data_IF_347875680395
#
_entry.id   IF_347875680395
#
_cell.length_a   1.000
_cell.length_b   1.000
_cell.length_c   1.000
_cell.angle_alpha   90.00
_cell.angle_beta   90.00
_cell.angle_gamma   90.00
#
_symmetry.space_group_name_H-M   'P 1'
#
loop_
_entity.id
_entity.type
_entity.pdbx_description
1 polymer ?
#
# COMPACT_ATOMS: atom_id res chain seq x y z
N UNK A 1 -5.56 -11.07 -2.21
CA UNK A 1 -6.97 -11.24 -1.96
C UNK A 1 -7.37 -12.25 -1.74
N UNK A 2 -7.60 -13.52 -0.83
CA UNK A 2 -7.56 -14.81 -1.20
C UNK A 2 -9.14 -15.37 -0.53
N UNK A 3 -9.85 -15.54 -1.04
CA UNK A 3 -11.36 -15.78 -0.82
C UNK A 3 -11.61 -16.95 -0.23
N UNK A 4 -10.64 -18.35 -1.16
CA UNK A 4 -10.66 -19.55 -0.97
C UNK A 4 -9.73 -20.25 0.19
N UNK A 5 -9.25 -19.02 1.40
CA UNK A 5 -8.05 -18.77 2.39
C UNK A 5 -8.28 -20.38 3.27
N UNK A 6 -9.90 -20.43 3.65
CA UNK A 6 -9.74 -21.88 4.59
C UNK A 6 -9.53 -23.05 4.05
N UNK A 7 -10.29 -23.62 2.90
CA UNK A 7 -10.11 -24.23 1.99
C UNK A 7 -9.11 -24.94 1.44
N UNK A 8 -7.70 -23.46 1.21
CA UNK A 8 -6.31 -23.77 0.99
C UNK A 8 -5.73 -24.42 2.37
N UNK A 9 -6.10 -24.02 3.62
CA UNK A 9 -5.46 -23.94 4.76
C UNK A 9 -5.80 -25.63 4.92
N UNK A 10 -7.22 -25.55 4.75
CA UNK A 10 -7.66 -27.58 4.75
C UNK A 10 -6.52 -28.60 4.41
N UNK A 11 -6.78 -28.11 2.54
CA UNK A 11 -6.01 -29.05 2.11
C UNK A 11 -4.54 -28.89 2.39
N UNK A 12 -3.75 -28.29 2.77
CA UNK A 12 -2.33 -28.34 3.35
C UNK A 12 -2.14 -29.05 4.43
N UNK A 13 -3.01 -28.75 5.32
CA UNK A 13 -3.38 -29.80 6.35
C UNK A 13 -3.52 -31.55 6.21
N UNK A 14 -4.29 -31.65 5.37
CA UNK A 14 -4.58 -32.97 4.61
C UNK A 14 -3.54 -33.78 3.94
N UNK A 15 -3.03 -32.70 3.41
CA UNK A 15 -1.38 -33.74 3.04
C UNK A 15 -0.29 -33.17 4.05
N UNK A 16 -0.17 -33.08 5.12
CA UNK A 16 0.69 -33.24 6.30
C UNK A 16 1.46 -31.62 6.21
N UNK A 17 1.09 -30.89 5.41
CA UNK A 17 2.40 -29.74 5.56
C UNK A 17 1.52 -28.45 6.50
N UNK A 18 2.28 -27.11 6.27
CA UNK A 18 1.85 -25.99 7.76
C UNK A 18 1.65 -25.03 6.98
N UNK A 19 0.99 -23.96 7.09
CA UNK A 19 0.52 -22.90 6.79
C UNK A 19 1.25 -21.52 7.43
N UNK A 20 2.15 -21.00 6.14
CA UNK A 20 2.59 -19.77 6.92
C UNK A 20 1.85 -18.41 6.31
N UNK A 21 1.23 -17.79 7.11
CA UNK A 21 0.76 -16.45 6.19
C UNK A 21 1.66 -15.33 6.49
N UNK A 22 1.73 -14.57 5.78
CA UNK A 22 2.66 -13.35 5.68
C UNK A 22 1.43 -12.25 5.66
N UNK A 23 1.56 -11.96 7.29
CA UNK A 23 0.27 -11.11 7.83
C UNK A 23 1.25 -9.53 7.69
N UNK A 24 2.26 -9.29 6.93
CA UNK A 24 2.92 -8.11 7.40
C UNK A 24 1.72 -6.98 7.27
N UNK A 25 1.17 -6.45 6.57
CA UNK A 25 -0.25 -5.77 6.60
C UNK A 25 -1.25 -6.57 7.08
N UNK A 26 -2.05 -6.14 7.84
CA UNK A 26 -3.33 -6.33 8.51
C UNK A 26 -4.36 -5.44 8.64
N UNK A 27 -3.90 -4.41 7.56
CA UNK A 27 -5.45 -3.55 7.38
C UNK A 27 -6.48 -3.62 6.97
N UNK A 28 -6.58 -5.02 6.28
CA UNK A 28 -7.87 -5.60 5.88
C UNK A 28 -8.31 -6.72 7.34
N UNK A 29 -7.27 -7.13 8.01
CA UNK A 29 -7.69 -8.27 8.77
C UNK A 29 -8.19 -7.85 10.18
N UNK A 30 -7.85 -6.58 10.66
CA UNK A 30 -8.17 -6.62 12.26
C UNK A 30 -9.50 -6.27 12.80
N UNK A 31 -10.21 -7.17 13.67
CA UNK A 31 -11.24 -7.17 13.99
C UNK A 31 -12.20 -7.84 12.79
N UNK A 32 -12.10 -8.19 11.92
CA UNK A 32 -13.10 -9.19 10.74
C UNK A 32 -12.27 -10.26 10.68
N UNK A 33 -10.75 -10.84 10.17
CA UNK A 33 -10.15 -12.10 10.36
C UNK A 33 -8.69 -12.40 11.29
N UNK A 34 -8.94 -13.09 11.64
CA UNK A 34 -7.84 -13.89 12.08
C UNK A 34 -7.08 -14.84 11.83
N UNK A 35 -5.87 -14.63 11.83
CA UNK A 35 -4.88 -16.06 10.86
C UNK A 35 -5.33 -17.20 11.43
N UNK A 36 -4.99 -17.31 12.95
CA UNK A 36 -4.80 -18.51 13.39
C UNK A 36 -6.24 -19.21 13.45
N UNK A 37 -7.62 -18.47 13.08
CA UNK A 37 -8.87 -18.73 12.76
C UNK A 37 -9.19 -19.62 11.29
N UNK A 38 -8.97 -19.09 10.62
CA UNK A 38 -8.92 -19.53 8.97
C UNK A 38 -7.74 -20.77 8.95
N UNK A 39 -6.43 -20.96 9.86
CA UNK A 39 -6.01 -22.13 9.60
C UNK A 39 -4.47 -21.94 9.24
N UNK A 40 -4.15 -20.65 9.36
CA UNK A 40 -2.84 -20.12 9.45
C UNK A 40 -2.55 -20.77 10.59
N UNK A 41 -0.80 -21.72 11.17
CA UNK A 41 0.23 -22.28 11.76
C UNK A 41 0.74 -21.13 12.37
N UNK A 42 1.52 -20.17 11.67
CA UNK A 42 2.24 -19.32 11.26
C UNK A 42 1.94 -18.18 10.92
N UNK A 43 1.87 -16.99 11.40
CA UNK A 43 1.89 -15.51 10.92
C UNK A 43 2.55 -14.35 11.71
N UNK A 44 3.11 -14.12 10.56
CA UNK A 44 3.85 -12.39 11.03
C UNK A 44 3.40 -11.35 10.97
N UNK A 45 3.89 -10.09 11.56
CA UNK A 45 3.01 -8.56 11.60
C UNK A 45 4.34 -8.00 11.99
N UNK A 46 3.84 -6.42 10.65
CA UNK A 46 4.76 -5.42 10.57
C UNK A 46 3.86 -4.45 11.81
N UNK A 47 4.17 -3.68 12.48
CA UNK A 47 3.64 -3.21 13.43
C UNK A 47 3.96 -1.55 12.57
N UNK A 48 4.76 -1.64 11.82
CA UNK A 48 5.11 -0.42 10.71
C UNK A 48 3.61 -0.15 9.83
N UNK A 49 3.32 -1.07 9.58
CA UNK A 49 2.25 -0.80 8.64
C UNK A 49 0.74 -0.85 9.39
N UNK A 50 0.08 -1.59 10.08
CA UNK A 50 -1.08 -1.50 10.92
C UNK A 50 -1.13 -0.85 12.18
N UNK A 51 -0.28 -1.11 12.83
CA UNK A 51 0.31 -0.58 14.53
C UNK A 51 0.77 0.74 14.69
N UNK A 52 1.34 1.37 13.97
CA UNK A 52 1.86 2.79 13.65
C UNK A 52 3.06 3.24 13.98
N UNK A 53 4.13 2.46 13.99
CA UNK A 53 5.57 2.38 14.20
C UNK A 53 6.05 3.14 13.23
N UNK A 54 6.82 3.95 13.84
CA UNK A 54 7.54 4.95 12.64
C UNK A 54 9.22 3.30 11.92
N UNK A 55 9.08 3.30 10.90
CA UNK A 55 9.87 2.71 9.84
C UNK A 55 10.35 3.26 8.62
N UNK A 56 10.05 4.25 8.25
CA UNK A 56 9.94 5.11 6.91
C UNK A 56 12.21 5.61 6.97
N UNK A 57 12.38 5.26 5.70
CA UNK A 57 13.93 5.45 5.84
C UNK A 57 14.98 4.21 6.32
N UNK A 58 14.69 2.93 6.75
CA UNK A 58 15.09 2.66 8.03
C UNK A 58 15.17 2.65 9.29
N UNK A 59 14.10 3.04 9.99
CA UNK A 59 14.33 3.22 11.11
C UNK A 59 14.24 2.16 11.77
N UNK A 60 14.11 1.65 13.62
CA UNK A 60 13.89 0.62 14.46
C UNK A 60 12.60 -0.06 13.56
N UNK A 61 12.74 -1.61 13.39
CA UNK A 61 11.76 -2.58 13.16
C UNK A 61 11.39 -3.43 14.20
N UNK A 62 10.00 -4.04 13.90
CA UNK A 62 9.75 -4.83 14.85
C UNK A 62 8.72 -5.51 14.26
N UNK A 63 8.89 -7.01 14.18
CA UNK A 63 7.87 -8.16 13.51
C UNK A 63 7.47 -9.00 14.56
N UNK A 64 6.60 -9.17 14.91
CA UNK A 64 5.99 -10.07 16.14
C UNK A 64 5.70 -11.12 15.20
N UNK A 65 5.86 -12.33 15.76
CA UNK A 65 5.37 -13.91 14.69
C UNK A 65 4.88 -14.68 15.80
N UNK A 66 3.62 -15.14 15.70
CA UNK A 66 2.54 -16.02 15.82
C UNK A 66 2.44 -17.12 15.26
N UNK A 67 2.43 -18.32 16.21
CA UNK A 67 2.67 -19.55 15.56
C UNK A 67 1.34 -20.23 16.41
N UNK A 68 0.90 -21.25 16.14
CA UNK A 68 0.03 -22.57 17.17
C UNK A 68 0.93 -23.32 17.75
N UNK A 69 0.51 -23.88 18.72
CA UNK A 69 0.70 -24.75 20.16
C UNK A 69 1.53 -25.48 20.04
N UNK A 70 1.36 -26.42 18.60
CA UNK A 70 2.53 -26.95 18.15
C UNK A 70 3.46 -27.18 17.45
N UNK A 71 3.67 -25.67 17.20
CA UNK A 71 5.04 -24.98 16.68
C UNK A 71 5.72 -24.22 17.93
N UNK A 72 5.36 -24.19 19.21
CA UNK A 72 5.54 -23.00 20.13
C UNK A 72 7.11 -23.86 20.55
N UNK A 73 7.20 -25.32 20.70
CA UNK A 73 8.69 -25.66 21.22
C UNK A 73 10.19 -25.08 20.26
N UNK A 74 9.52 -24.83 18.85
CA UNK A 74 10.79 -24.55 18.00
C UNK A 74 10.64 -23.03 17.86
N UNK A 75 10.55 -22.24 19.14
CA UNK A 75 10.70 -20.89 18.44
C UNK A 75 11.52 -20.41 18.91
N UNK A 76 12.68 -19.14 18.30
CA UNK A 76 13.50 -19.01 19.00
C UNK A 76 14.11 -18.85 20.45
N UNK A 77 14.93 -19.06 20.90
CA UNK A 77 15.39 -18.62 22.52
C UNK A 77 16.45 -17.69 22.43
N UNK A 78 17.30 -17.62 23.99
CA UNK A 78 18.30 -16.70 23.50
C UNK A 78 18.73 -16.82 25.44
N UNK A 79 20.17 -17.16 25.12
CA UNK A 79 21.24 -18.00 26.14
C UNK A 79 21.19 -16.73 27.19
N UNK A 80 21.30 -16.08 27.03
CA UNK A 80 20.99 -14.82 28.46
C UNK A 80 19.54 -13.98 28.89
N UNK A 81 18.84 -14.43 27.81
CA UNK A 81 17.58 -13.84 28.59
C UNK A 81 16.06 -15.29 28.39
N UNK A 82 16.21 -15.57 29.24
CA UNK A 82 15.11 -17.41 29.38
C UNK A 82 13.42 -17.43 29.05
N UNK A 83 13.44 -16.08 29.44
CA UNK A 83 12.04 -15.30 28.95
C UNK A 83 11.63 -15.36 27.64
N UNK A 84 12.55 -15.16 26.81
CA UNK A 84 12.49 -14.93 24.88
C UNK A 84 12.15 -15.99 24.06
N UNK A 85 12.20 -17.22 24.79
CA UNK A 85 11.36 -18.14 24.08
C UNK A 85 11.17 -19.82 25.04
N UNK A 86 11.39 -21.05 24.28
CA UNK A 86 11.22 -22.49 25.38
C UNK A 86 12.54 -22.53 25.10
N UNK A 87 12.21 -23.29 26.20
CA UNK A 87 13.99 -24.28 26.58
C UNK A 87 14.33 -25.31 25.49
N UNK A 88 13.26 -25.71 24.83
CA UNK A 88 13.58 -26.54 23.38
C UNK A 88 14.13 -25.68 22.08
N UNK A 89 13.94 -24.34 22.18
CA UNK A 89 14.14 -23.00 20.85
C UNK A 89 15.63 -23.40 20.45
N UNK A 90 15.72 -23.08 19.29
CA UNK A 90 16.75 -23.21 18.09
C UNK A 90 17.47 -22.92 18.23
N UNK A 91 18.11 -21.35 19.36
CA UNK A 91 18.84 -20.54 19.60
C UNK A 91 18.46 -18.97 18.99
N UNK A 92 19.12 -18.17 19.50
CA UNK A 92 19.11 -17.37 19.27
C UNK A 92 19.07 -16.40 17.81
N UNK A 93 17.85 -16.04 17.34
CA UNK A 93 18.40 -15.45 15.89
C UNK A 93 18.86 -13.66 15.81
N UNK A 94 19.16 -12.93 16.76
CA UNK A 94 19.80 -11.43 16.92
C UNK A 94 20.30 -11.31 18.48
N UNK A 95 21.08 -10.74 18.75
CA UNK A 95 21.69 -10.46 19.88
C UNK A 95 20.55 -9.26 20.79
N UNK A 96 19.22 -8.72 20.05
CA UNK A 96 17.94 -8.55 20.77
C UNK A 96 17.13 -9.41 20.66
N UNK A 97 16.60 -9.95 21.52
CA UNK A 97 15.43 -11.06 21.03
C UNK A 97 14.31 -10.37 20.89
N UNK A 98 14.41 -8.98 21.76
CA UNK A 98 12.39 -8.41 21.52
C UNK A 98 12.69 -7.17 20.33
N UNK A 99 13.54 -7.80 19.31
CA UNK A 99 13.27 -6.69 18.38
C UNK A 99 14.65 -4.58 18.76
N UNK A 100 13.13 -3.97 18.34
CA UNK A 100 13.81 -2.46 18.54
C UNK A 100 12.50 -2.24 19.97
N UNK A 101 12.74 -3.23 21.08
CA UNK A 101 11.44 -3.08 21.99
C UNK A 101 10.95 -1.48 22.87
N UNK A 102 12.21 -1.10 22.34
CA UNK A 102 11.68 0.57 22.87
C UNK A 102 10.47 1.69 21.92
N UNK A 103 10.30 0.80 20.94
CA UNK A 103 9.27 1.22 19.96
C UNK A 103 7.78 0.49 20.43
N UNK A 104 7.99 -0.20 21.43
CA UNK A 104 6.56 -0.92 21.93
C UNK A 104 5.67 -0.36 22.45
N UNK A 105 5.78 0.56 23.13
CA UNK A 105 4.81 2.02 23.58
C UNK A 105 4.08 2.73 22.84
N UNK A 106 4.46 2.68 21.51
CA UNK A 106 3.89 3.52 20.42
C UNK A 106 2.40 2.33 19.82
N UNK A 107 2.42 1.39 19.35
CA UNK A 107 1.33 0.62 19.39
C UNK A 107 0.80 0.10 20.42
N UNK A 108 0.98 0.19 21.72
CA UNK A 108 0.47 -0.01 22.87
C UNK A 108 -0.56 1.47 23.29
N UNK A 109 0.14 2.16 23.18
CA UNK A 109 -0.72 3.74 23.03
C UNK A 109 -1.90 3.45 22.13
N UNK A 110 -1.32 2.80 20.47
CA UNK A 110 -2.21 3.17 20.00
C UNK A 110 -3.66 2.07 20.26
N UNK A 111 -3.27 1.05 20.51
CA UNK A 111 -3.89 -0.15 20.63
C UNK A 111 -4.78 0.11 21.98
N UNK A 112 -4.51 0.84 23.19
CA UNK A 112 -5.26 1.32 23.93
C UNK A 112 -6.37 2.57 24.08
N UNK A 113 -5.87 3.71 22.75
CA UNK A 113 -6.60 4.78 22.49
C UNK A 113 -7.83 4.02 21.56
N UNK A 114 -7.42 3.55 20.85
CA UNK A 114 -8.50 2.82 20.00
C UNK A 114 -9.53 1.80 20.40
N UNK A 115 -8.88 0.61 20.90
CA UNK A 115 -9.83 0.10 21.60
C UNK A 115 -10.14 -0.88 20.43
N UNK A 116 -11.30 -1.92 20.46
CA UNK A 116 -11.73 -3.19 19.83
C UNK A 116 -12.48 -2.65 18.82
N UNK A 117 -13.44 -1.78 19.16
CA UNK A 117 -14.35 -0.91 18.14
C UNK A 117 -13.88 -0.58 17.13
N UNK A 118 -12.46 0.69 18.19
CA UNK A 118 -11.70 1.32 17.15
C UNK A 118 -11.25 0.99 15.89
N UNK A 119 -10.64 0.23 16.58
CA UNK A 119 -9.55 -1.31 15.37
C UNK A 119 -10.26 -1.15 14.36
N UNK A 120 -11.53 -2.28 14.71
CA UNK A 120 -12.11 -2.81 13.26
C UNK A 120 -12.60 -1.80 13.00
N UNK A 121 -12.87 -0.62 13.17
CA UNK A 121 -13.47 0.63 12.20
C UNK A 121 -12.32 1.11 11.58
N UNK A 122 -11.29 1.02 11.84
CA UNK A 122 -10.57 1.58 11.19
C UNK A 122 -10.24 0.84 9.58
N UNK A 123 -10.10 -1.06 10.23
CA UNK A 123 -10.32 -1.58 9.05
C UNK A 123 -11.51 -1.59 8.17
N UNK A 124 -12.66 -1.32 8.43
CA UNK A 124 -13.63 -1.41 7.63
C UNK A 124 -13.55 0.11 6.92
N UNK A 125 -13.04 1.27 7.74
CA UNK A 125 -12.58 2.38 6.43
C UNK A 125 -11.25 2.29 5.60
N UNK A 126 -10.48 1.58 5.96
CA UNK A 126 -9.71 1.37 4.80
C UNK A 126 -9.97 0.32 3.88
N UNK A 127 -10.69 -0.76 3.77
CA UNK A 127 -11.27 -1.27 2.82
C UNK A 127 -12.28 -0.11 2.52
N UNK A 128 -13.30 0.86 2.80
CA UNK A 128 -14.17 1.38 2.22
C UNK A 128 -13.42 2.62 1.27
N UNK A 129 -12.65 3.09 1.99
CA UNK A 129 -11.48 4.30 0.95
C UNK A 129 -11.00 3.62 -0.14
N UNK A 130 -10.09 2.55 -0.16
CA UNK A 130 -9.72 1.39 -1.28
C UNK A 130 -11.07 1.38 -2.49
N UNK A 131 -11.96 0.51 -2.30
CA UNK A 131 -13.33 0.45 -2.81
C UNK A 131 -14.01 1.40 -3.54
N UNK A 132 -13.86 2.87 -2.88
CA UNK A 132 -14.63 4.03 -3.33
C UNK A 132 -12.98 5.00 -4.46
N UNK A 133 -12.25 4.91 -4.17
CA UNK A 133 -11.08 5.00 -5.22
C UNK A 133 -11.28 4.33 -6.23
N UNK A 134 -11.36 2.69 -6.11
CA UNK A 134 -11.49 1.65 -7.41
C UNK A 134 -12.40 2.19 -8.05
N UNK A 135 -13.95 2.30 -7.60
CA UNK A 135 -15.06 2.89 -8.08
C UNK A 135 -14.80 4.04 -8.83
N UNK A 136 -14.04 5.13 -8.17
CA UNK A 136 -13.77 6.37 -8.93
C UNK A 136 -13.12 6.43 -10.19
N UNK A 137 -12.08 5.73 -10.03
CA UNK A 137 -11.08 5.45 -10.60
C UNK A 137 -11.23 4.63 -12.17
N UNK A 138 -12.36 3.88 -11.99
CA UNK A 138 -13.19 2.40 -13.12
C UNK A 138 -13.02 2.67 -14.55
N UNK A 139 -13.39 3.85 -14.82
CA UNK A 139 -13.76 4.29 -16.19
C UNK A 139 -12.05 5.24 -16.68
N UNK A 140 -11.25 5.09 -15.95
CA UNK A 140 -10.11 6.10 -16.47
C UNK A 140 -8.98 4.99 -16.44
N UNK A 141 -9.14 4.17 -15.28
CA UNK A 141 -8.02 2.84 -14.98
C UNK A 141 -9.10 1.63 -14.60
N UNK A 142 -8.52 0.84 -15.56
CA UNK A 142 -9.28 -0.42 -14.62
C UNK A 142 -8.99 -1.30 -13.79
N UNK A 143 -9.23 -1.60 -12.70
CA UNK A 143 -8.62 -1.86 -11.45
C UNK A 143 -8.54 -3.67 -11.81
N UNK A 144 -7.48 -4.50 -11.22
CA UNK A 144 -6.62 -5.78 -12.28
C UNK A 144 -7.48 -6.82 -11.64
N UNK A 145 -8.03 -6.59 -10.07
CA UNK A 145 -8.02 -7.82 -9.16
C UNK A 145 -9.39 -7.20 -8.56
N UNK A 146 -10.12 -8.20 -8.46
CA UNK A 146 -11.95 -7.67 -7.86
C UNK A 146 -12.18 -9.30 -6.83
N UNK A 147 -12.96 -9.28 -6.18
CA UNK A 147 -13.49 -10.40 -5.65
C UNK A 147 -14.89 -10.85 -6.52
N UNK A 148 -15.31 -11.88 -5.62
CA UNK A 148 -16.77 -12.23 -6.73
C UNK A 148 -17.73 -11.25 -6.36
N UNK A 149 -17.89 -10.57 -5.21
CA UNK A 149 -18.39 -9.49 -5.18
C UNK A 149 -17.86 -7.67 -6.17
N UNK A 150 -17.13 -7.43 -6.47
CA UNK A 150 -16.31 -6.64 -7.50
C UNK A 150 -15.86 -5.95 -6.53
N UNK A 151 -15.78 -6.08 -5.34
CA UNK A 151 -14.58 -5.08 -4.41
C UNK A 151 -13.33 -5.83 -4.30
N UNK A 152 -12.82 -4.65 -3.75
CA UNK A 152 -11.39 -4.86 -3.13
C UNK A 152 -10.94 -4.96 -1.80
N UNK A 153 -9.88 -5.39 -1.22
CA UNK A 153 -9.94 -5.28 0.18
C UNK A 153 -9.24 -4.30 0.47
N UNK A 154 -8.68 -3.52 1.44
CA UNK A 154 -7.74 -2.30 2.03
C UNK A 154 -6.75 -1.42 0.57
N UNK A 155 -6.92 -1.95 -0.51
CA UNK A 155 -5.54 -1.96 -1.41
C UNK A 155 -6.33 -1.93 -2.83
N UNK A 156 -6.45 -1.20 -3.83
CA UNK A 156 -6.56 -1.76 -5.62
C UNK A 156 -5.25 -1.93 -6.21
N UNK A 157 -5.46 -2.48 -7.44
CA UNK A 157 -4.36 -2.55 -8.48
C UNK A 157 -5.17 -1.86 -9.93
N UNK A 158 -4.57 -0.59 -9.82
CA UNK A 158 -4.73 -0.03 -11.16
C UNK A 158 -4.14 -0.49 -12.05
N UNK A 159 -4.72 -0.85 -13.43
CA UNK A 159 -3.76 -1.48 -14.42
C UNK A 159 -3.11 0.00 -15.55
N UNK A 160 -2.19 0.01 -15.65
CA UNK A 160 -1.77 0.81 -16.49
C UNK A 160 -1.41 0.30 -17.94
N UNK A 161 -1.36 -0.83 -17.94
CA UNK A 161 -0.58 -1.74 -19.22
C UNK A 161 -0.91 -1.30 -20.71
N UNK A 162 -2.35 -1.18 -21.02
CA UNK A 162 -2.82 -0.40 -22.06
C UNK A 162 -2.28 0.78 -22.35
N UNK A 163 -1.40 1.71 -21.29
CA UNK A 163 -1.41 2.86 -21.70
C UNK A 163 0.15 3.08 -22.34
N UNK A 164 0.97 1.81 -22.11
CA UNK A 164 2.89 1.52 -22.28
C UNK A 164 3.09 2.00 -23.54
N UNK A 165 2.43 1.89 -24.53
CA UNK A 165 2.75 2.23 -26.39
C UNK A 165 2.62 4.31 -25.66
N UNK A 166 2.30 4.92 -24.55
CA UNK A 166 2.23 6.55 -25.15
C UNK A 166 2.71 6.67 -23.80
N UNK A 167 2.83 6.12 -22.22
CA UNK A 167 3.12 6.45 -21.33
C UNK A 167 3.70 5.54 -20.17
N UNK A 168 5.31 5.47 -19.65
CA UNK A 168 5.37 4.92 -18.63
C UNK A 168 4.54 4.76 -17.45
N UNK A 169 4.33 3.96 -16.38
CA UNK A 169 4.14 4.06 -14.88
C UNK A 169 4.84 4.97 -14.40
N UNK A 170 6.04 5.28 -14.62
CA UNK A 170 7.15 5.85 -14.11
C UNK A 170 6.99 7.22 -14.36
N UNK A 171 6.54 7.57 -15.56
CA UNK A 171 6.10 8.50 -16.16
C UNK A 171 4.57 9.52 -15.38
N UNK A 172 3.95 8.46 -15.00
CA UNK A 172 2.29 8.63 -14.39
C UNK A 172 2.75 9.08 -12.76
N UNK A 173 3.52 8.10 -12.06
CA UNK A 173 4.01 8.19 -10.53
C UNK A 173 5.08 9.54 -10.47
N UNK A 174 5.94 9.81 -11.65
CA UNK A 174 6.73 11.53 -11.38
C UNK A 174 5.24 12.62 -11.21
N UNK A 175 4.35 12.28 -12.65
CA UNK A 175 3.37 13.38 -12.53
C UNK A 175 2.31 13.45 -11.11
N UNK A 176 2.48 12.44 -10.48
CA UNK A 176 1.87 12.72 -9.35
C UNK A 176 2.26 13.46 -7.78
N UNK A 177 4.02 13.43 -8.56
CA UNK A 177 4.72 14.38 -7.67
C UNK A 177 4.41 15.97 -7.80
N UNK A 178 3.77 16.42 -8.83
CA UNK A 178 3.40 17.58 -9.82
C UNK A 178 1.68 18.10 -9.10
N UNK A 179 1.61 17.25 -8.81
CA UNK A 179 -0.01 16.70 -8.13
C UNK A 179 0.34 17.13 -6.32
N UNK A 180 1.36 17.05 -6.11
CA UNK A 180 1.55 17.41 -4.64
C UNK A 180 1.36 15.96 -4.03
N UNK A 181 1.18 14.90 -4.60
CA UNK A 181 1.14 13.01 -3.70
C UNK A 181 2.57 12.40 -4.16
N UNK A 182 3.15 11.69 -3.37
CA UNK A 182 3.98 11.05 -2.99
C UNK A 182 3.13 9.80 -4.15
N UNK A 183 3.71 9.41 -5.09
CA UNK A 183 3.47 7.97 -5.98
C UNK A 183 3.23 6.87 -5.39
N UNK A 184 2.35 5.82 -5.76
CA UNK A 184 2.10 4.77 -4.97
C UNK A 184 2.86 3.34 -5.50
N UNK A 185 2.74 2.43 -5.14
CA UNK A 185 3.49 1.29 -5.22
C UNK A 185 3.64 1.03 -7.08
N UNK A 186 4.89 1.24 -7.34
CA UNK A 186 4.66 0.87 -9.31
C UNK A 186 4.92 -0.39 -9.17
N UNK A 187 4.41 -1.27 -10.31
CA UNK A 187 4.89 -2.46 -11.09
C UNK A 187 4.84 -3.23 -9.97
N UNK A 188 3.88 -3.31 -9.25
CA UNK A 188 3.56 -4.25 -7.79
C UNK A 188 2.07 -4.96 -7.82
N UNK A 189 1.52 -5.74 -7.53
CA UNK A 189 1.77 -7.85 -7.42
C UNK A 189 2.57 -7.70 -9.37
N UNK A 190 2.26 -6.51 -10.12
CA UNK A 190 2.68 -6.88 -11.90
C UNK A 190 3.51 -5.75 -12.25
N UNK A 191 4.09 -6.25 -13.15
CA UNK A 191 4.80 -4.99 -13.89
C UNK A 191 3.41 -4.12 -14.50
N UNK A 192 3.54 -2.89 -14.68
CA UNK A 192 2.53 -1.71 -15.78
C UNK A 192 1.54 -1.55 -14.52
N UNK A 193 1.42 -1.77 -13.31
CA UNK A 193 0.23 -1.38 -12.20
C UNK A 193 0.72 -0.47 -11.09
N UNK A 194 0.00 0.39 -10.76
CA UNK A 194 -0.33 0.78 -9.50
C UNK A 194 -1.18 0.24 -8.50
N UNK A 195 -0.37 -0.19 -7.18
CA UNK A 195 -1.45 -0.24 -5.82
C UNK A 195 -1.10 0.82 -5.19
N UNK A 196 -2.79 1.23 -4.80
CA UNK A 196 -3.04 2.18 -3.89
C UNK A 196 -3.58 1.77 -3.12
N UNK A 197 -3.15 1.78 -2.04
CA UNK A 197 -3.16 1.93 -0.27
C UNK A 197 -3.65 3.30 0.37
N UNK A 198 -4.97 3.58 0.15
CA UNK A 198 -5.33 4.81 0.89
C UNK A 198 -5.44 4.73 2.85
N UNK A 199 -5.18 3.46 2.98
CA UNK A 199 -5.51 3.44 4.45
C UNK A 199 -6.77 3.93 5.31
N UNK A 200 -7.01 3.56 6.55
CA UNK A 200 -7.94 4.84 7.19
C UNK A 200 -7.49 6.30 7.96
N UNK A 201 -6.49 6.34 7.10
CA UNK A 201 -5.86 7.80 7.78
C UNK A 201 -5.96 9.03 7.09
N UNK A 202 -5.85 8.39 5.51
CA UNK A 202 -6.79 9.76 4.55
C UNK A 202 -8.29 10.15 4.78
N UNK A 203 -8.41 11.34 4.63
CA UNK A 203 -9.48 12.62 4.69
C UNK A 203 -10.23 11.81 3.50
N UNK A 204 -11.54 11.98 3.26
CA UNK A 204 -12.62 11.80 2.30
C UNK A 204 -12.16 12.82 1.37
N UNK A 205 -11.86 14.11 1.32
CA UNK A 205 -11.19 15.53 1.02
C UNK A 205 -9.98 15.12 -0.16
N UNK A 206 -8.65 14.27 0.71
CA UNK A 206 -7.42 13.98 0.32
C UNK A 206 -7.52 13.02 -0.89
N UNK A 207 -8.41 12.22 -0.63
CA UNK A 207 -9.06 10.77 -1.51
C UNK A 207 -9.69 11.40 -2.65
N UNK A 208 -10.47 12.20 -2.54
CA UNK A 208 -11.18 13.09 -3.72
C UNK A 208 -9.62 14.05 -4.39
N UNK A 209 -9.49 14.69 -4.03
CA UNK A 209 -8.14 14.76 -4.53
C UNK A 209 -7.54 14.36 -5.25
N UNK A 210 -6.95 13.07 -4.84
CA UNK A 210 -6.13 11.81 -5.23
C UNK A 210 -7.03 11.89 -6.67
N UNK A 211 -8.31 11.11 -6.44
CA UNK A 211 -9.30 10.48 -7.93
C UNK A 211 -9.15 12.07 -8.41
N UNK A 212 -8.98 13.03 -8.78
CA UNK A 212 -9.30 14.24 -9.53
C UNK A 212 -7.94 14.36 -10.22
N UNK A 213 -6.89 14.24 -9.12
CA UNK A 213 -5.51 14.25 -9.88
C UNK A 213 -5.23 13.34 -10.64
N UNK A 214 -5.58 11.52 -10.62
CA UNK A 214 -5.62 11.03 -11.35
C UNK A 214 -6.13 10.87 -12.82
N UNK A 215 -7.57 11.02 -12.46
CA UNK A 215 -8.46 11.96 -14.04
C UNK A 215 -7.56 12.85 -15.08
N UNK A 216 -7.05 13.66 -14.15
CA UNK A 216 -6.58 14.89 -15.33
C UNK A 216 -5.44 14.09 -15.94
N UNK A 217 -4.54 13.56 -15.08
CA UNK A 217 -3.53 13.04 -15.28
C UNK A 217 -3.81 11.76 -16.79
N UNK A 218 -4.99 11.22 -16.75
CA UNK A 218 -5.71 10.21 -17.77
C UNK A 218 -5.76 11.70 -18.73
N UNK A 219 -6.71 12.38 -18.81
CA UNK A 219 -6.71 13.66 -19.41
C UNK A 219 -6.08 13.74 -20.15
N UNK A 220 -4.34 14.87 -19.82
CA UNK A 220 -3.04 14.53 -20.36
C UNK A 220 -2.90 13.48 -20.92
N UNK A 221 -2.80 12.32 -20.88
CA UNK A 221 -2.44 11.11 -21.61
C UNK A 221 -3.38 11.04 -23.16
N UNK A 222 -4.89 11.68 -22.87
CA UNK A 222 -5.72 11.31 -23.96
C UNK A 222 -4.56 12.71 -25.15
N UNK A 223 -4.40 13.50 -24.13
CA UNK A 223 -3.38 15.14 -25.27
C UNK A 223 -2.40 14.29 -26.22
N UNK A 224 -1.45 13.35 -25.19
CA UNK A 224 -0.12 12.53 -26.18
C UNK A 224 -1.21 11.65 -27.44
N UNK A 225 -1.65 11.09 -27.01
CA UNK A 225 -2.67 9.80 -27.66
C UNK A 225 -3.41 10.36 -29.02
N UNK A 226 -4.04 11.81 -28.92
CA UNK A 226 -4.18 12.55 -29.85
C UNK A 226 -3.02 13.02 -30.92
N UNK A 227 -1.59 13.44 -30.74
CA UNK A 227 -1.34 13.84 -31.18
C UNK A 227 -0.87 15.50 -31.13
N UNK A 228 -1.56 16.40 -29.97
CA UNK A 228 -1.86 17.52 -29.28
C UNK A 228 -0.37 17.87 -28.76
N UNK A 229 0.39 16.99 -27.92
CA UNK A 229 1.35 16.96 -27.17
C UNK A 229 2.33 15.58 -27.46
N UNK A 230 3.54 16.13 -27.84
CA UNK A 230 4.91 15.07 -28.52
C UNK A 230 5.10 14.14 -27.32
N UNK A 231 5.05 13.12 -27.69
CA UNK A 231 5.26 11.74 -27.26
C UNK A 231 6.52 11.92 -26.37
N UNK A 232 7.48 12.76 -26.65
CA UNK A 232 9.19 13.15 -26.57
C UNK A 232 9.34 14.57 -25.28
N UNK A 233 7.85 14.74 -25.54
CA UNK A 233 7.98 15.95 -24.96
C UNK A 233 6.54 16.92 -24.49
N UNK A 234 6.24 15.90 -22.99
CA UNK A 234 4.96 16.72 -22.34
C UNK A 234 4.97 16.76 -20.94
N UNK A 235 3.66 17.09 -20.27
CA UNK A 235 4.20 17.08 -18.88
C UNK A 235 4.58 15.77 -18.41
N UNK A 236 3.92 14.98 -18.34
CA UNK A 236 4.33 13.32 -17.85
C UNK A 236 5.42 13.03 -18.08
N UNK A 237 6.43 12.99 -19.43
CA UNK A 237 7.98 13.01 -19.85
C UNK A 237 8.84 13.61 -18.36
N UNK A 238 8.38 14.91 -18.72
CA UNK A 238 9.16 16.10 -18.10
C UNK A 238 8.98 16.17 -16.14
N UNK A 239 7.89 15.34 -15.80
CA UNK A 239 7.84 15.50 -14.66
C UNK A 239 9.04 14.81 -13.65
N UNK A 240 9.20 15.06 -12.76
CA UNK A 240 8.27 16.45 -11.84
C UNK A 240 9.25 17.50 -12.13
N UNK A 241 8.27 18.98 -12.16
CA UNK A 241 8.48 20.16 -12.40
C UNK A 241 9.18 21.11 -11.18
N UNK A 242 10.33 21.10 -11.23
CA UNK A 242 11.01 21.33 -9.84
C UNK A 242 10.86 22.94 -9.91
N UNK A 243 11.06 23.89 -9.36
CA UNK A 243 11.28 25.68 -9.08
C UNK A 243 12.04 26.09 -9.94
N UNK A 244 13.21 25.15 -9.65
CA UNK A 244 14.84 25.58 -10.89
C UNK A 244 14.24 25.42 -12.39
N UNK A 245 13.11 24.67 -12.56
CA UNK A 245 12.93 24.44 -13.81
C UNK A 245 11.71 25.32 -14.24
N UNK A 246 10.68 25.68 -13.51
CA UNK A 246 9.76 26.68 -14.09
C UNK A 246 10.56 27.98 -13.70
N UNK A 247 11.06 28.39 -13.25
CA UNK A 247 12.21 29.39 -13.06
C UNK A 247 13.09 30.18 -13.88
N UNK A 248 13.40 29.95 -14.95
CA UNK A 248 14.21 29.04 -16.25
C UNK A 248 13.57 30.76 -17.32
N UNK A 249 14.16 31.52 -17.42
CA UNK A 249 13.67 32.70 -18.50
C UNK A 249 12.98 31.67 -19.66
N UNK A 250 13.73 31.20 -20.64
CA UNK A 250 13.52 30.14 -21.46
C UNK A 250 12.09 28.88 -21.29
N UNK A 251 11.21 29.19 -21.74
CA UNK A 251 10.09 27.63 -21.71
C UNK A 251 10.13 27.21 -22.71
N UNK A 252 10.56 26.18 -23.89
CA UNK A 252 10.03 26.01 -25.25
C UNK A 252 9.21 24.76 -24.98
N UNK A 253 8.63 24.18 -24.22
CA UNK A 253 7.54 22.93 -24.21
C UNK A 253 6.54 23.30 -24.65
N UNK A 254 5.89 22.31 -25.61
CA UNK A 254 4.53 22.44 -25.95
C UNK A 254 3.05 23.13 -24.76
N UNK A 255 3.23 22.90 -23.54
CA UNK A 255 2.39 22.88 -22.48
C UNK A 255 2.84 24.50 -21.63
N UNK A 256 2.26 24.60 -21.11
CA UNK A 256 2.52 25.85 -20.35
C UNK A 256 3.06 25.65 -18.82
N UNK A 257 3.98 26.70 -18.77
CA UNK A 257 4.16 26.75 -16.88
C UNK A 257 3.39 26.57 -15.62
N UNK A 258 1.97 26.97 -16.26
CA UNK A 258 0.68 26.98 -15.45
C UNK A 258 0.57 25.21 -15.17
N UNK A 259 0.00 24.62 -16.44
CA UNK A 259 -0.04 23.43 -16.50
C UNK A 259 0.76 22.30 -15.59
N UNK A 260 2.16 22.65 -16.03
CA UNK A 260 3.27 22.07 -15.51
C UNK A 260 3.29 22.38 -13.71
N UNK A 261 2.96 23.73 -13.38
CA UNK A 261 3.10 23.82 -11.14
C UNK A 261 1.93 23.84 -11.03
N UNK A 262 0.68 23.78 -11.72
CA UNK A 262 -0.45 23.50 -11.34
C UNK A 262 -1.28 22.95 -12.00
N UNK A 263 -0.98 21.59 -11.99
CA UNK A 263 -2.39 21.03 -13.14
C UNK A 263 -3.91 21.02 -12.60
N UNK A 264 -4.33 20.95 -10.96
CA UNK A 264 -5.28 20.95 -10.79
C UNK A 264 -6.59 22.49 -11.02
N UNK A 265 -5.31 23.44 -11.14
CA UNK A 265 -6.05 24.21 -11.42
C UNK A 265 -6.13 24.75 -13.02
N UNK A 266 -6.43 24.42 -13.87
CA UNK A 266 -6.37 24.50 -15.44
C UNK A 266 -7.69 23.62 -15.57
N UNK A 267 -8.24 22.86 -14.66
CA UNK A 267 -9.72 22.18 -14.77
C UNK A 267 -10.74 23.05 -14.37
N UNK A 268 -10.36 24.24 -13.56
CA UNK A 268 -11.62 25.45 -12.98
C UNK A 268 -11.70 26.33 -14.42
N UNK A 269 -12.02 26.10 -15.28
CA UNK A 269 -12.11 27.32 -16.43
C UNK A 269 -13.73 27.79 -15.60
N UNK A 270 -13.06 29.36 -15.41
CA UNK A 270 -13.97 30.18 -15.33
C UNK A 270 -15.16 30.17 -14.07
#
# INVERSE_FOLDING_TARGET
>A
FEEGIVEICRTIHQAGGQVYVDGANLNALVGLAAPGQFGADVSHLNLHKTFCIPHGGGGPGIGPVAVREHLAPFLPNHPLVPEAGPATGSGAIAAAPWGSAGILPIPWMYVAMMGAEGLKRATAVAILNANYIALRLDDSYPVLYRGQNGLVAHECILDLRQLSEVVTVEDIAKRLIDYGFHAPTMSFPVPGTLMVEPTESESKQEIDRFCDAMIEIRKEIRRIESGEWPADDNPLVNAPHPAEDLLKDDWHHPYTRREAAFPLSSSSGD
#
